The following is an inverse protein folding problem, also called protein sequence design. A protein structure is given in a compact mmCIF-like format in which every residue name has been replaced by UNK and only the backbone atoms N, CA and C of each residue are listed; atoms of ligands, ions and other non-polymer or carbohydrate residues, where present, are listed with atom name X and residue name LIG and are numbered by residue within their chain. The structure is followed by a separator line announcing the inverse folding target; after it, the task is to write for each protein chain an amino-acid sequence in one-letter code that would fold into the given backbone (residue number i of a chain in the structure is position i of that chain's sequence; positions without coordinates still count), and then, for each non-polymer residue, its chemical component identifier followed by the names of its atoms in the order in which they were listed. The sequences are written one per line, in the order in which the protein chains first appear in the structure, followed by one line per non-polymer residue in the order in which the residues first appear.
data_IF_424244279051
#
_entry.id   IF_424244279051
#
_cell.length_a   1.000
_cell.length_b   1.000
_cell.length_c   1.000
_cell.angle_alpha   90.00
_cell.angle_beta   90.00
_cell.angle_gamma   90.00
#
_symmetry.space_group_name_H-M   'P 1'
#
loop_
_entity.id
_entity.type
_entity.pdbx_description
1 polymer ?
#
# COMPACT_ATOMS: atom_id res chain seq x y z
N UNK A 1 -49.14 35.84 69.01
CA UNK A 1 -48.20 34.65 69.45
C UNK A 1 -47.25 34.21 68.66
N UNK A 2 -45.70 34.54 68.18
CA UNK A 2 -44.63 34.08 68.40
C UNK A 2 -44.07 34.07 67.01
N UNK A 3 -42.87 34.00 66.89
CA UNK A 3 -41.96 33.68 65.92
C UNK A 3 -41.82 34.06 64.41
N UNK A 4 -40.99 35.02 64.47
CA UNK A 4 -39.39 35.27 64.22
C UNK A 4 -38.61 34.02 63.82
N UNK A 5 -37.99 33.26 62.66
CA UNK A 5 -37.07 32.85 62.58
C UNK A 5 -36.10 33.63 61.25
N UNK A 6 -34.56 33.16 61.15
CA UNK A 6 -33.71 33.90 60.08
C UNK A 6 -33.42 33.28 59.38
N UNK A 7 -32.77 33.55 58.57
CA UNK A 7 -31.52 33.24 57.57
C UNK A 7 -31.26 34.24 56.41
N UNK A 8 -30.42 35.22 57.20
CA UNK A 8 -28.83 35.16 56.72
C UNK A 8 -28.06 34.90 55.39
N UNK A 9 -27.60 35.83 55.16
CA UNK A 9 -26.20 35.89 54.22
C UNK A 9 -26.13 35.30 52.57
N UNK A 10 -25.61 35.48 51.64
CA UNK A 10 -24.74 35.35 50.47
C UNK A 10 -24.66 35.91 49.28
N UNK A 11 -23.84 36.64 49.50
CA UNK A 11 -22.51 37.18 48.22
C UNK A 11 -22.68 37.70 47.03
N UNK A 12 -22.98 38.81 46.57
CA UNK A 12 -22.59 39.13 45.33
C UNK A 12 -21.44 39.04 44.62
N UNK A 13 -21.22 38.59 43.60
CA UNK A 13 -19.99 37.99 42.77
C UNK A 13 -19.97 38.98 41.23
N UNK A 14 -19.42 39.69 41.35
CA UNK A 14 -18.56 41.08 40.43
C UNK A 14 -17.93 40.34 38.89
N UNK A 15 -18.78 40.70 37.96
CA UNK A 15 -18.33 41.12 36.66
C UNK A 15 -16.86 40.13 36.46
N UNK A 16 -16.83 39.10 35.16
CA UNK A 16 -15.40 39.43 34.75
C UNK A 16 -15.84 38.32 32.80
N UNK A 17 -15.20 39.28 32.22
CA UNK A 17 -14.75 39.20 30.51
C UNK A 17 -15.63 38.73 29.20
N UNK A 18 -16.14 39.32 28.38
CA UNK A 18 -16.61 38.82 27.35
C UNK A 18 -14.99 38.90 26.43
N UNK A 19 -14.32 37.11 26.16
CA UNK A 19 -13.63 37.08 25.28
C UNK A 19 -14.04 35.56 24.59
N UNK A 20 -14.17 35.87 23.43
CA UNK A 20 -14.29 34.69 21.87
C UNK A 20 -13.26 33.25 21.98
N UNK A 21 -14.31 32.84 22.19
CA UNK A 21 -14.25 31.13 22.09
C UNK A 21 -13.97 30.91 20.69
N UNK A 22 -13.49 31.04 20.10
CA UNK A 22 -13.47 30.35 18.65
C UNK A 22 -12.38 29.90 17.72
N UNK A 23 -11.67 29.21 18.45
CA UNK A 23 -9.94 29.29 18.59
C UNK A 23 -9.32 27.69 18.28
N UNK A 24 -10.16 26.82 19.46
CA UNK A 24 -9.37 25.55 19.54
C UNK A 24 -9.76 24.70 18.31
N UNK A 25 -10.88 24.65 17.58
CA UNK A 25 -10.91 24.00 16.44
C UNK A 25 -10.10 24.14 15.19
N UNK A 26 -9.39 24.89 14.95
CA UNK A 26 -8.75 24.84 13.45
C UNK A 26 -7.61 23.92 13.72
N UNK A 27 -7.04 23.50 14.84
CA UNK A 27 -5.28 22.85 14.32
C UNK A 27 -5.58 21.53 14.14
N UNK A 28 -6.66 20.92 14.34
CA UNK A 28 -7.03 19.57 13.71
C UNK A 28 -7.10 19.15 12.40
N UNK A 29 -7.17 20.18 11.61
CA UNK A 29 -7.43 19.98 10.65
C UNK A 29 -5.52 19.93 9.13
N UNK A 30 -4.75 19.82 9.73
CA UNK A 30 -3.46 19.81 9.21
C UNK A 30 -2.53 19.03 9.17
N UNK A 31 -3.21 17.49 9.73
CA UNK A 31 -2.56 16.19 9.60
C UNK A 31 -2.49 15.43 8.60
N UNK A 32 -3.71 15.68 7.43
CA UNK A 32 -4.05 15.37 6.49
C UNK A 32 -3.26 14.42 5.72
N UNK A 33 -1.65 14.07 5.08
CA UNK A 33 -0.78 14.11 4.39
C UNK A 33 -0.17 12.74 5.48
N UNK A 34 -0.89 11.48 4.93
CA UNK A 34 -0.69 9.93 5.36
C UNK A 34 0.07 9.84 4.15
N UNK A 35 1.28 9.83 4.22
CA UNK A 35 2.28 9.12 3.08
C UNK A 35 2.28 7.84 4.09
N UNK A 36 2.39 6.75 2.10
CA UNK A 36 2.40 5.42 1.86
C UNK A 36 3.95 4.82 3.12
N UNK A 37 2.63 3.46 3.69
CA UNK A 37 3.67 2.79 4.67
C UNK A 37 5.47 2.22 4.03
N UNK A 38 6.30 2.78 4.34
CA UNK A 38 7.16 1.73 3.95
C UNK A 38 7.33 0.76 5.03
N UNK A 39 8.01 -0.30 4.48
CA UNK A 39 8.22 -1.52 4.80
C UNK A 39 9.35 -2.12 4.27
N UNK A 40 10.08 -3.20 5.34
CA UNK A 40 11.34 -3.92 5.00
C UNK A 40 11.03 -5.17 5.00
N UNK A 41 11.69 -5.87 4.14
CA UNK A 41 11.33 -7.46 4.74
C UNK A 41 12.64 -8.39 3.73
N UNK A 42 12.95 -9.49 4.44
CA UNK A 42 14.03 -10.15 4.07
C UNK A 42 13.57 -10.71 2.92
N UNK A 43 12.19 -11.24 2.92
CA UNK A 43 11.31 -11.63 2.05
C UNK A 43 9.86 -11.73 2.07
N UNK A 44 8.79 -11.67 1.10
CA UNK A 44 7.74 -11.43 1.40
C UNK A 44 6.83 -11.86 -0.10
N UNK A 45 6.08 -12.79 0.15
CA UNK A 45 5.14 -13.09 -0.71
C UNK A 45 4.26 -12.20 -1.77
N UNK A 46 4.60 -12.18 -2.95
CA UNK A 46 3.93 -10.92 -3.94
C UNK A 46 3.48 -12.34 -5.38
N UNK A 47 2.42 -11.21 -5.53
CA UNK A 47 1.58 -11.60 -6.89
C UNK A 47 2.22 -10.46 -8.08
N UNK A 48 2.33 -10.67 -9.00
CA UNK A 48 3.11 -9.67 -10.41
C UNK A 48 1.71 -9.81 -10.84
N UNK A 49 1.01 -8.44 -11.70
CA UNK A 49 -0.12 -8.51 -12.33
C UNK A 49 0.71 -8.30 -13.69
N UNK A 50 0.84 -9.38 -14.97
CA UNK A 50 1.51 -8.83 -16.25
C UNK A 50 0.03 -8.21 -17.43
N UNK A 51 0.39 -7.48 -18.12
CA UNK A 51 -0.77 -6.62 -19.00
C UNK A 51 0.42 -7.07 -20.03
N UNK A 52 0.07 -7.59 -21.27
CA UNK A 52 0.46 -7.57 -22.45
C UNK A 52 2.46 -7.46 -22.42
N UNK A 53 2.89 -8.76 -21.29
CA UNK A 53 4.26 -8.49 -20.73
C UNK A 53 4.31 -8.18 -20.50
N UNK A 54 3.97 -6.61 -20.11
CA UNK A 54 4.62 -5.71 -18.54
C UNK A 54 3.85 -6.17 -17.63
N UNK A 55 4.94 -5.91 -16.18
CA UNK A 55 4.32 -5.69 -15.05
C UNK A 55 3.61 -4.70 -14.73
N UNK A 56 2.33 -4.51 -15.15
CA UNK A 56 1.65 -3.54 -14.54
C UNK A 56 1.56 -2.97 -12.79
N UNK A 57 1.66 -3.95 -12.30
CA UNK A 57 1.44 -3.47 -10.62
C UNK A 57 1.89 -5.23 -9.86
N UNK A 58 2.38 -4.44 -9.02
CA UNK A 58 2.99 -5.93 -7.34
C UNK A 58 1.63 -5.69 -6.35
N UNK A 59 1.16 -6.45 -6.27
CA UNK A 59 0.29 -6.86 -4.54
C UNK A 59 1.20 -7.78 -3.99
N UNK A 60 0.82 -7.73 -2.35
CA UNK A 60 1.24 -8.26 -1.19
C UNK A 60 -0.14 -9.77 -1.43
N UNK A 61 0.43 -10.84 -1.47
CA UNK A 61 0.04 -12.68 -1.43
C UNK A 61 -0.84 -12.28 -0.46
N UNK A 62 -0.86 -11.94 0.49
CA UNK A 62 -1.52 -11.91 2.10
C UNK A 62 -2.60 -10.95 1.44
N UNK A 63 -2.65 -9.72 0.57
CA UNK A 63 -3.59 -9.06 0.36
C UNK A 63 -4.72 -9.44 -0.30
N UNK A 64 -4.10 -10.25 -1.52
CA UNK A 64 -4.97 -10.55 -2.61
C UNK A 64 -5.93 -11.59 -2.30
N UNK A 65 -5.82 -13.00 -1.37
CA UNK A 65 -5.96 -13.67 -0.65
C UNK A 65 -7.31 -13.04 0.05
N UNK A 66 -7.43 -11.71 0.55
CA UNK A 66 -8.29 -11.51 1.36
C UNK A 66 -9.12 -10.34 0.42
N UNK A 67 -9.18 -10.23 -0.75
CA UNK A 67 -9.95 -9.54 -1.56
C UNK A 67 -11.09 -10.20 -2.16
N UNK A 68 -11.92 -10.06 -2.53
CA UNK A 68 -12.80 -10.90 -3.44
C UNK A 68 -12.21 -10.57 -4.80
N UNK A 69 -11.55 -12.04 -5.23
CA UNK A 69 -11.23 -12.81 -6.70
C UNK A 69 -12.27 -12.13 -7.55
N UNK A 70 -13.17 -12.00 -7.83
CA UNK A 70 -14.08 -11.68 -8.52
C UNK A 70 -13.93 -10.17 -9.40
N UNK A 71 -14.33 -9.39 -7.87
CA UNK A 71 -13.27 -8.08 -8.26
C UNK A 71 -11.75 -7.12 -8.65
N UNK A 72 -11.40 -8.15 -8.20
CA UNK A 72 -9.55 -8.09 -9.05
C UNK A 72 -9.87 -8.69 -10.52
N UNK A 73 -10.81 -9.52 -10.96
CA UNK A 73 -10.61 -10.02 -12.12
C UNK A 73 -11.19 -9.23 -13.15
N UNK A 74 -12.24 -8.58 -12.61
CA UNK A 74 -13.19 -7.76 -13.64
C UNK A 74 -12.35 -6.30 -13.52
N UNK A 75 -11.53 -6.04 -12.54
CA UNK A 75 -10.59 -4.83 -13.02
C UNK A 75 -9.29 -4.99 -13.80
N UNK A 76 -9.18 -6.57 -13.84
CA UNK A 76 -8.23 -6.63 -14.83
C UNK A 76 -7.96 -8.20 -15.59
N UNK A 77 -9.26 -7.87 -16.53
CA UNK A 77 -9.78 -8.54 -17.69
C UNK A 77 -8.57 -8.97 -18.33
N UNK A 78 -8.11 -10.24 -18.76
CA UNK A 78 -7.15 -10.38 -19.50
C UNK A 78 -5.78 -10.40 -19.20
N UNK A 79 -5.49 -9.61 -17.91
CA UNK A 79 -4.02 -9.97 -17.41
C UNK A 79 -3.79 -11.32 -16.79
N UNK A 80 -2.30 -11.39 -16.74
CA UNK A 80 -1.89 -12.64 -16.05
C UNK A 80 -1.35 -12.45 -14.55
N UNK A 81 -1.37 -13.43 -13.47
CA UNK A 81 -1.14 -13.71 -12.53
C UNK A 81 -0.17 -13.92 -11.97
N UNK A 82 1.42 -13.89 -11.54
CA UNK A 82 2.63 -14.85 -11.41
C UNK A 82 2.82 -14.77 -9.68
N UNK A 83 3.00 -15.64 -9.53
CA UNK A 83 3.73 -15.53 -7.83
C UNK A 83 4.91 -15.18 -7.84
N UNK A 84 5.53 -14.78 -7.26
CA UNK A 84 6.38 -14.07 -6.62
C UNK A 84 7.76 -14.12 -5.23
N UNK A 85 8.43 -13.56 -5.43
CA UNK A 85 9.20 -12.76 -4.07
C UNK A 85 9.38 -11.49 -4.33
N UNK A 86 9.32 -10.39 -3.41
CA UNK A 86 10.35 -9.43 -3.36
C UNK A 86 11.39 -9.37 -1.61
N UNK A 87 12.07 -8.61 -2.31
CA UNK A 87 13.38 -8.83 -0.82
C UNK A 87 13.62 -7.21 -0.77
N UNK A 88 13.52 -6.80 0.37
CA UNK A 88 14.48 -5.07 0.46
C UNK A 88 13.23 -4.71 1.34
N UNK A 89 13.13 -3.46 0.25
CA UNK A 89 12.04 -1.93 0.70
C UNK A 89 10.88 -1.87 0.09
N UNK A 90 9.88 -1.70 0.14
CA UNK A 90 8.59 -1.15 -0.64
C UNK A 90 7.82 -0.53 0.36
N UNK A 91 7.21 0.81 -0.59
CA UNK A 91 5.92 1.45 0.05
C UNK A 91 4.60 0.77 -0.44
N UNK A 92 3.79 0.51 0.59
CA UNK A 92 2.14 -0.03 0.39
C UNK A 92 1.27 1.17 0.17
N UNK A 93 0.83 1.17 -0.84
CA UNK A 93 -0.09 2.12 -1.55
C UNK A 93 -1.25 1.63 -1.99
N UNK A 94 -2.41 1.86 -1.15
CA UNK A 94 -3.39 1.55 -1.14
C UNK A 94 -3.49 -0.27 -0.87
N UNK A 95 -3.60 -1.03 -2.33
CA UNK A 95 -3.86 -2.51 -2.50
C UNK A 95 -2.16 -2.76 -2.93
N UNK A 96 -1.66 -1.95 -4.00
CA UNK A 96 -0.53 -2.41 -4.75
C UNK A 96 0.74 -2.18 -3.98
N UNK A 97 2.06 -2.85 -4.27
CA UNK A 97 3.36 -2.20 -3.38
C UNK A 97 3.92 -1.73 -4.59
N UNK A 98 5.14 -0.82 -3.90
CA UNK A 98 6.02 0.07 -4.96
C UNK A 98 6.89 -0.47 -4.37
N UNK A 99 7.83 -1.16 -4.74
CA UNK A 99 9.50 -1.34 -4.69
C UNK A 99 10.12 -0.40 -4.65
N UNK A 100 11.47 -0.22 -3.38
CA UNK A 100 12.40 0.51 -3.44
C UNK A 100 13.55 0.49 -4.41
N UNK A 101 14.67 1.40 -3.83
CA UNK A 101 16.12 0.82 -4.81
C UNK A 101 16.23 -0.23 -3.87
N UNK A 102 17.42 -0.99 -5.03
CA UNK A 102 18.07 -1.79 -4.46
C UNK A 102 17.16 -2.61 -3.80
N UNK A 103 15.70 -3.19 -4.22
CA UNK A 103 14.96 -3.89 -4.25
C UNK A 103 15.33 -4.92 -5.11
N UNK A 104 15.15 -6.59 -4.94
CA UNK A 104 14.97 -7.53 -5.71
C UNK A 104 13.87 -7.98 -5.94
N UNK A 105 13.04 -8.47 -6.79
CA UNK A 105 11.89 -8.81 -7.28
C UNK A 105 12.05 -10.23 -8.07
N UNK A 106 11.51 -11.58 -7.51
CA UNK A 106 11.69 -12.87 -8.17
C UNK A 106 10.14 -13.13 -8.74
N UNK A 107 9.83 -13.01 -10.21
CA UNK A 107 8.85 -13.71 -10.70
C UNK A 107 9.39 -14.82 -10.97
N UNK A 108 8.53 -15.92 -10.22
CA UNK A 108 8.07 -17.66 -10.97
C UNK A 108 7.26 -17.75 -12.18
N UNK A 109 8.10 -17.26 -13.21
CA UNK A 109 7.03 -17.46 -14.45
C UNK A 109 6.15 -18.94 -15.17
N UNK A 110 6.19 -20.04 -14.84
CA UNK A 110 5.96 -20.87 -14.40
C UNK A 110 4.71 -21.35 -13.61
N UNK A 111 4.94 -20.32 -12.36
CA UNK A 111 3.93 -20.24 -11.36
C UNK A 111 2.62 -19.27 -11.53
N UNK A 112 1.84 -19.64 -12.27
CA UNK A 112 0.73 -18.96 -12.54
C UNK A 112 -0.72 -19.42 -11.37
N UNK A 113 -1.47 -18.01 -11.00
CA UNK A 113 -2.24 -18.38 -9.88
C UNK A 113 -3.34 -18.75 -10.66
N UNK A 114 -4.08 -18.04 -12.21
CA UNK A 114 -5.14 -18.55 -13.00
C UNK A 114 -4.42 -19.20 -14.42
N UNK A 115 -4.21 -20.21 -14.64
CA UNK A 115 -3.73 -21.30 -15.80
C UNK A 115 -5.09 -20.77 -17.14
N UNK A 116 -4.70 -19.78 -17.97
CA UNK A 116 -5.50 -19.72 -19.27
C UNK A 116 -4.32 -20.00 -20.66
N UNK A 117 -3.61 -20.61 -19.99
CA UNK A 117 -2.35 -21.13 -21.72
C UNK A 117 -1.43 -19.96 -21.93
N UNK A 118 -0.54 -19.40 -21.33
CA UNK A 118 0.13 -19.24 -22.12
C UNK A 118 1.65 -18.82 -20.95
N UNK A 119 3.14 -19.51 -21.40
CA UNK A 119 4.06 -18.76 -20.31
C UNK A 119 4.88 -17.57 -20.57
N UNK A 120 5.08 -17.16 -19.76
CA UNK A 120 5.83 -15.76 -19.86
C UNK A 120 7.29 -16.02 -20.26
N UNK A 121 7.61 -15.31 -21.43
CA UNK A 121 8.82 -15.55 -22.05
C UNK A 121 9.81 -14.87 -21.99
N UNK A 122 9.95 -15.31 -20.36
CA UNK A 122 11.65 -14.90 -19.68
C UNK A 122 12.76 -15.03 -20.42
N UNK A 123 12.50 -16.00 -21.20
CA UNK A 123 14.05 -16.51 -22.39
C UNK A 123 14.44 -16.13 -23.20
N UNK A 124 13.50 -14.88 -23.31
CA UNK A 124 13.75 -13.44 -24.02
C UNK A 124 14.69 -12.21 -23.88
N UNK A 125 14.61 -12.37 -22.70
CA UNK A 125 15.40 -11.16 -21.44
C UNK A 125 16.62 -11.73 -21.04
N UNK A 126 17.57 -10.72 -21.36
CA UNK A 126 19.26 -10.77 -21.11
C UNK A 126 19.50 -9.93 -19.60
N UNK A 127 20.20 -10.54 -19.02
CA UNK A 127 20.69 -9.93 -18.23
C UNK A 127 21.22 -8.72 -18.18
N UNK A 128 21.33 -7.34 -18.02
CA UNK A 128 21.16 -5.99 -17.77
C UNK A 128 20.06 -5.40 -18.98
N UNK A 129 19.32 -6.09 -19.61
CA UNK A 129 17.93 -5.09 -20.25
C UNK A 129 16.92 -4.59 -19.04
N UNK A 130 16.59 -3.77 -19.84
CA UNK A 130 15.90 -2.44 -18.65
C UNK A 130 14.16 -3.48 -19.21
N UNK A 131 13.71 -3.59 -17.89
CA UNK A 131 12.22 -4.26 -17.76
C UNK A 131 11.05 -3.05 -16.54
N UNK A 132 10.16 -3.01 -17.29
CA UNK A 132 9.19 -2.14 -16.81
C UNK A 132 8.50 -2.47 -15.62
N UNK A 133 8.56 -2.04 -14.67
CA UNK A 133 7.62 -2.50 -13.09
C UNK A 133 6.92 -1.64 -12.74
N UNK A 134 5.94 -1.54 -13.71
CA UNK A 134 4.54 -0.18 -13.60
C UNK A 134 4.98 0.74 -13.48
N UNK A 135 5.68 2.11 -12.91
CA UNK A 135 6.23 3.11 -12.65
C UNK A 135 7.66 3.33 -12.43
N UNK A 136 8.14 1.91 -12.32
CA UNK A 136 9.40 1.63 -12.05
C UNK A 136 10.71 0.85 -12.79
N UNK A 137 11.91 1.37 -13.09
CA UNK A 137 12.50 0.43 -14.24
C UNK A 137 13.37 -0.25 -13.07
N UNK A 138 13.19 -1.48 -13.54
CA UNK A 138 14.64 -2.52 -12.65
C UNK A 138 15.44 -3.39 -13.85
N UNK A 139 16.58 -3.82 -13.53
CA UNK A 139 17.53 -4.65 -14.64
C UNK A 139 17.00 -5.70 -13.67
N UNK A 140 17.02 -6.40 -15.54
CA UNK A 140 17.32 -7.87 -15.33
C UNK A 140 18.20 -8.19 -14.75
N UNK A 141 18.44 -9.23 -13.79
CA UNK A 141 19.63 -9.68 -13.07
C UNK A 141 20.19 -11.00 -13.90
N UNK A 142 18.90 -12.13 -13.86
CA UNK A 142 18.97 -12.92 -14.40
C UNK A 142 17.48 -13.87 -14.89
N UNK A 143 17.97 -13.95 -16.18
CA UNK A 143 16.74 -14.83 -16.80
C UNK A 143 16.91 -16.33 -16.77
N UNK A 144 15.92 -17.30 -16.37
CA UNK A 144 16.62 -18.63 -16.46
C UNK A 144 14.73 -18.79 -16.51
N UNK A 145 14.83 -20.53 -17.18
CA UNK A 145 13.72 -20.81 -17.23
C UNK A 145 12.96 -21.39 -15.82
N UNK A 146 11.32 -20.59 -16.06
CA UNK A 146 10.82 -20.59 -14.54
C UNK A 146 11.01 -19.78 -13.50
N UNK A 147 12.04 -18.36 -13.68
CA UNK A 147 12.42 -17.51 -12.86
C UNK A 147 13.01 -16.19 -13.51
N UNK A 148 12.43 -15.26 -13.18
CA UNK A 148 13.12 -14.10 -13.44
C UNK A 148 13.23 -13.18 -12.21
N UNK A 149 14.80 -12.89 -12.27
CA UNK A 149 15.16 -11.96 -11.35
C UNK A 149 15.61 -10.39 -11.71
N UNK A 150 15.20 -9.67 -11.09
CA UNK A 150 15.00 -8.51 -11.47
C UNK A 150 15.05 -7.66 -10.03
N UNK A 151 16.02 -6.31 -10.23
CA UNK A 151 17.08 -5.57 -9.24
C UNK A 151 16.50 -3.88 -9.55
N UNK A 152 15.82 -3.27 -8.56
CA UNK A 152 15.63 -2.13 -9.13
C UNK A 152 16.44 -1.55 -8.42
#
# INVERSE_FOLDING_TARGET
MLSFERCIYGCQNKTLVKTKILIPIFILFISGVCPGQTLSTKEAKVVLVVDSEVVSHILLFTKMQKMDNAHLFERNKGCKFYVGLLKGSYEVNDNYIEPKENTIIIMYTEKQIFPESYFFPADKLLPGDRFDLGKIKAEVVSSKKGELILKT
#
